data_IF_058775257532
#
_entry.id   IF_058775257532
#
_cell.length_a   1.000
_cell.length_b   1.000
_cell.length_c   1.000
_cell.angle_alpha   90.00
_cell.angle_beta   90.00
_cell.angle_gamma   90.00
#
_symmetry.space_group_name_H-M   'P 1'
#
loop_
_entity.id
_entity.type
_entity.pdbx_description
1 polymer ?
#
# COMPACT_ATOMS: atom_id res chain seq x y z
N UNK A 1 18.13 -11.15 -5.90
CA UNK A 1 17.02 -10.04 -5.68
C UNK A 1 17.28 -8.65 -5.76
N UNK A 2 16.94 -7.95 -6.80
CA UNK A 2 17.29 -6.48 -6.30
C UNK A 2 16.33 -5.83 -5.04
N UNK A 3 17.15 -5.30 -4.27
CA UNK A 3 16.30 -5.00 -2.89
C UNK A 3 15.83 -3.93 -3.46
N UNK A 4 14.50 -3.51 -2.80
CA UNK A 4 14.21 -1.84 -3.37
C UNK A 4 14.14 -1.41 -1.88
N UNK A 5 15.05 -0.25 -1.99
CA UNK A 5 15.41 0.79 -0.85
C UNK A 5 13.41 1.42 -0.59
N UNK A 6 13.02 1.19 0.16
CA UNK A 6 12.18 2.16 0.32
C UNK A 6 12.66 2.96 0.99
N UNK A 7 11.84 4.47 0.72
CA UNK A 7 12.36 5.47 1.45
C UNK A 7 10.98 5.30 2.05
N UNK A 8 11.14 6.02 3.89
CA UNK A 8 10.33 6.18 4.61
C UNK A 8 10.31 6.92 5.43
N UNK A 9 9.16 8.69 5.18
CA UNK A 9 9.26 9.57 5.55
C UNK A 9 7.96 9.91 6.89
N UNK A 10 8.64 9.71 8.36
CA UNK A 10 7.76 10.33 9.20
C UNK A 10 6.56 11.66 8.66
N UNK A 11 5.63 11.58 9.06
CA UNK A 11 4.80 12.55 8.74
C UNK A 11 4.64 13.52 10.09
N UNK A 12 4.27 12.74 11.42
CA UNK A 12 4.60 13.41 12.77
C UNK A 12 5.01 12.40 13.58
N UNK A 13 5.45 12.64 14.72
CA UNK A 13 5.91 12.10 15.93
C UNK A 13 5.17 10.53 16.54
N UNK A 14 3.91 10.89 16.23
CA UNK A 14 2.96 9.96 16.46
C UNK A 14 2.91 8.80 15.20
N UNK A 15 2.17 9.73 14.43
CA UNK A 15 1.40 8.48 13.33
C UNK A 15 2.02 9.15 12.19
N UNK A 16 2.01 8.45 10.60
CA UNK A 16 1.98 8.69 9.61
C UNK A 16 3.54 8.62 9.01
N UNK A 17 3.51 7.98 7.77
CA UNK A 17 4.61 8.22 6.76
C UNK A 17 4.41 8.48 5.53
N UNK A 18 5.43 8.97 4.86
CA UNK A 18 5.35 8.68 3.41
C UNK A 18 6.04 8.16 2.60
N UNK A 19 6.21 7.26 1.77
CA UNK A 19 6.59 6.09 0.95
C UNK A 19 6.51 6.40 -0.24
N UNK A 20 8.11 5.94 -0.42
CA UNK A 20 8.52 6.45 -1.81
C UNK A 20 9.26 5.28 -2.56
N UNK A 21 10.27 5.31 -3.91
CA UNK A 21 10.85 4.21 -4.13
C UNK A 21 10.42 2.97 -4.44
N UNK A 22 8.64 2.99 -4.14
CA UNK A 22 7.92 1.50 -4.73
C UNK A 22 7.01 2.17 -6.13
N UNK A 23 6.31 1.05 -6.71
CA UNK A 23 5.55 1.49 -8.15
C UNK A 23 4.54 0.37 -7.41
N UNK A 24 2.91 1.08 -7.05
CA UNK A 24 2.03 0.06 -6.73
C UNK A 24 0.86 -0.53 -8.60
N UNK A 25 1.06 0.31 -9.21
CA UNK A 25 0.62 -0.19 -10.38
C UNK A 25 1.47 -1.49 -11.32
N UNK A 26 2.26 -2.07 -10.32
CA UNK A 26 2.83 -3.57 -10.81
C UNK A 26 2.53 -4.53 -9.40
N UNK A 27 2.81 -5.75 -9.59
CA UNK A 27 2.43 -6.68 -8.53
C UNK A 27 4.10 -6.48 -7.94
N UNK A 28 4.68 -6.33 -6.53
CA UNK A 28 4.88 -6.17 -5.95
C UNK A 28 5.42 -7.34 -5.24
N UNK A 29 7.14 -7.46 -5.04
CA UNK A 29 7.49 -8.84 -4.37
C UNK A 29 7.26 -9.08 -3.14
N UNK A 30 7.52 -10.28 -2.28
CA UNK A 30 7.44 -10.79 -0.89
C UNK A 30 8.39 -9.25 -0.65
N UNK A 31 9.34 -9.06 -0.59
CA UNK A 31 10.38 -8.13 0.14
C UNK A 31 9.58 -6.91 0.83
N UNK A 32 9.09 -6.47 -0.63
CA UNK A 32 9.02 -5.31 -0.69
C UNK A 32 7.47 -5.31 -0.09
N UNK A 33 6.85 -5.90 0.18
CA UNK A 33 5.42 -6.40 0.90
C UNK A 33 5.54 -6.48 2.60
N UNK A 34 6.77 -7.37 2.66
CA UNK A 34 6.95 -7.63 3.90
C UNK A 34 7.63 -6.02 4.47
N UNK A 35 8.43 -5.19 3.75
CA UNK A 35 8.88 -3.95 4.84
C UNK A 35 7.40 -2.84 4.77
N UNK A 36 6.61 -3.14 3.75
CA UNK A 36 5.49 -2.25 3.65
C UNK A 36 4.96 -2.40 5.37
N UNK A 37 4.77 -3.83 5.68
CA UNK A 37 3.68 -4.36 6.24
C UNK A 37 4.54 -4.27 7.33
N UNK A 38 5.42 -3.74 7.85
CA UNK A 38 6.98 -3.28 9.08
C UNK A 38 6.18 -1.62 9.01
N UNK A 39 6.42 -0.76 8.01
CA UNK A 39 6.43 0.47 8.04
C UNK A 39 4.87 0.72 8.40
N UNK A 40 3.57 -0.30 8.01
CA UNK A 40 2.44 -0.23 8.15
C UNK A 40 2.46 -0.59 9.88
N UNK A 41 2.98 -1.09 10.39
CA UNK A 41 2.46 -1.44 11.79
C UNK A 41 3.31 -0.64 12.39
N UNK A 42 4.92 0.14 12.25
CA UNK A 42 5.43 0.84 13.18
C UNK A 42 4.52 2.70 13.02
N UNK A 43 4.13 3.13 11.53
CA UNK A 43 3.89 4.11 11.19
C UNK A 43 1.95 4.09 11.22
N UNK A 44 1.25 3.49 11.55
CA UNK A 44 -0.38 3.37 11.27
C UNK A 44 -1.00 3.45 10.43
N UNK A 45 -0.59 4.48 9.37
CA UNK A 45 -0.64 4.89 8.28
C UNK A 45 0.29 6.11 6.91
N UNK A 46 0.43 4.68 5.79
CA UNK A 46 1.18 4.82 5.06
C UNK A 46 0.27 5.71 3.94
N UNK A 47 0.97 6.74 2.92
CA UNK A 47 1.43 7.54 2.11
C UNK A 47 1.76 7.11 0.65
N UNK A 48 1.68 7.09 -0.31
CA UNK A 48 1.87 6.59 -1.06
C UNK A 48 1.38 7.76 -2.02
N UNK A 49 2.71 8.73 -2.78
CA UNK A 49 2.04 9.75 -3.71
C UNK A 49 2.29 8.99 -5.34
N UNK A 50 1.45 9.98 -5.96
CA UNK A 50 1.54 9.91 -7.69
C UNK A 50 1.59 8.07 -8.09
N UNK A 51 0.50 7.63 -7.80
CA UNK A 51 0.13 5.94 -7.92
C UNK A 51 -1.27 6.12 -8.78
N UNK A 52 -0.64 6.29 -9.94
CA UNK A 52 -2.42 6.80 -10.99
C UNK A 52 -2.81 4.82 -11.13
N UNK A 53 -3.74 4.15 -10.08
CA UNK A 53 -3.70 2.97 -10.09
C UNK A 53 -5.37 3.00 -10.85
N UNK A 54 -5.63 1.97 -11.62
CA UNK A 54 -6.88 1.19 -11.94
C UNK A 54 -7.50 1.02 -10.71
N UNK A 55 -8.42 0.66 -11.01
CA UNK A 55 -9.80 0.32 -10.29
C UNK A 55 -9.33 -1.63 -9.78
N UNK A 56 -8.73 -2.38 -10.86
CA UNK A 56 -8.28 -3.62 -10.50
C UNK A 56 -7.29 -3.78 -10.02
N UNK A 57 -6.56 -2.59 -9.99
CA UNK A 57 -4.79 -2.79 -9.38
C UNK A 57 -4.89 -1.77 -7.88
N UNK A 58 -5.96 -1.11 -7.56
CA UNK A 58 -6.17 -0.55 -6.20
C UNK A 58 -6.92 -2.18 -5.48
N UNK A 59 -8.06 -2.71 -6.23
CA UNK A 59 -8.14 -4.00 -5.35
C UNK A 59 -7.29 -5.35 -5.52
N UNK A 60 -6.18 -5.41 -6.17
CA UNK A 60 -5.41 -6.26 -6.36
C UNK A 60 -4.55 -6.05 -5.33
N UNK A 61 -3.76 -4.77 -5.04
CA UNK A 61 -3.16 -4.27 -4.01
C UNK A 61 -3.66 -4.32 -2.81
N UNK A 62 -4.75 -4.26 -1.98
CA UNK A 62 -6.11 -4.33 -1.41
C UNK A 62 -5.76 -5.57 -0.97
N UNK A 63 -5.92 -6.87 -1.89
CA UNK A 63 -6.30 -8.36 -1.24
C UNK A 63 -4.52 -8.59 -1.32
N UNK A 64 -3.64 -7.57 -0.91
CA UNK A 64 -1.89 -8.54 -0.20
C UNK A 64 -2.25 -8.00 0.97
N UNK A 65 -2.85 -7.47 1.63
CA UNK A 65 -3.32 -7.15 2.66
C UNK A 65 -4.44 -8.01 3.77
N UNK A 66 -5.54 -8.69 2.89
CA UNK A 66 -6.09 -9.60 3.29
C UNK A 66 -7.52 -9.27 2.63
N UNK A 67 -8.57 -10.33 2.68
CA UNK A 67 -9.82 -10.11 2.05
C UNK A 67 -10.43 -8.84 1.97
N UNK A 68 -10.78 -8.41 0.61
CA UNK A 68 -11.73 -6.95 0.32
C UNK A 68 -12.98 -7.34 0.96
N UNK A 69 -13.57 -6.09 1.91
CA UNK A 69 -14.74 -5.84 2.12
C UNK A 69 -15.46 -5.92 1.06
N UNK A 70 -16.61 -6.28 0.84
CA UNK A 70 -17.93 -5.07 -0.11
C UNK A 70 -18.69 -4.29 0.88
N UNK A 71 -18.79 -2.87 0.87
CA UNK A 71 -19.28 -2.26 1.29
C UNK A 71 -21.22 -2.40 1.62
N UNK A 72 -22.15 -2.32 2.35
CA UNK A 72 -23.48 -2.16 1.77
C UNK A 72 -23.91 -1.41 0.67
N UNK A 73 -23.51 -0.09 0.76
CA UNK A 73 -23.38 0.96 -0.13
C UNK A 73 -22.76 0.80 -1.20
N UNK A 74 -22.28 -0.33 -1.51
CA UNK A 74 -21.39 -0.09 -3.01
C UNK A 74 -22.66 -0.50 -3.88
N UNK A 75 -22.17 0.09 -5.28
CA UNK A 75 -23.51 -0.20 -6.64
C UNK A 75 -23.02 -1.80 -6.96
N UNK A 76 -24.31 -2.47 -6.77
CA UNK A 76 -24.68 -3.34 -7.15
C UNK A 76 -23.87 -4.83 -7.92
N UNK A 77 -23.20 -3.70 -8.99
CA UNK A 77 -22.88 -3.90 -10.17
C UNK A 77 -21.04 -3.62 -10.47
N UNK A 78 -20.39 -3.04 -9.74
CA UNK A 78 -19.32 -2.89 -9.39
C UNK A 78 -18.17 -3.57 -9.71
#
# INVERSE_FOLDING_TARGET
MPTTNLCITPLSPIIGAEVSGVELTQPIDAGTLAELESAWAAHLVLFFRQQDLSFEQHKSLGRRFGELHIHPAAPKDA
#
